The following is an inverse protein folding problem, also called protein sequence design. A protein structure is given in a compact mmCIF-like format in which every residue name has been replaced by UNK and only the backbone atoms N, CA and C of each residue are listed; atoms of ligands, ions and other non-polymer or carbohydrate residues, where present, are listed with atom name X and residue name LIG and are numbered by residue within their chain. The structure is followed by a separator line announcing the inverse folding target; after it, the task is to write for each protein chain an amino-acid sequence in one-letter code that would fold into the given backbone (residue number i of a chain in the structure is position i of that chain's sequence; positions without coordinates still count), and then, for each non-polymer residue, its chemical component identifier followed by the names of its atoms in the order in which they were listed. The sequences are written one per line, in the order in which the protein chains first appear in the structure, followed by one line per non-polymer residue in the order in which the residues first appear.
data_IF_192176925718
#
_entry.id   IF_192176925718
#
_cell.length_a   1.000
_cell.length_b   1.000
_cell.length_c   1.000
_cell.angle_alpha   90.00
_cell.angle_beta   90.00
_cell.angle_gamma   90.00
#
_symmetry.space_group_name_H-M   'P 1'
#
loop_
_entity.id
_entity.type
_entity.pdbx_description
1 polymer ?
#
# COMPACT_ATOMS: atom_id res chain seq x y z
N UNK A 1 13.44 3.13 6.55
CA UNK A 1 15.37 2.89 6.72
C UNK A 1 15.49 1.45 7.12
N UNK A 2 15.08 1.28 8.15
CA UNK A 2 14.87 0.03 8.74
C UNK A 2 15.06 -0.90 7.66
N UNK A 3 13.76 -1.69 7.19
CA UNK A 3 13.62 -2.63 6.18
C UNK A 3 14.28 -2.48 4.90
N UNK A 4 14.70 -1.56 4.36
CA UNK A 4 15.71 -1.16 3.47
C UNK A 4 17.78 -1.66 3.34
N UNK A 5 17.32 -1.38 4.92
CA UNK A 5 19.19 -1.66 5.93
C UNK A 5 19.04 -3.14 5.87
N UNK A 6 17.88 -3.38 6.48
CA UNK A 6 18.15 -5.00 6.35
C UNK A 6 17.65 -5.54 4.94
N UNK A 7 17.04 -5.26 3.77
CA UNK A 7 17.12 -5.71 2.69
C UNK A 7 18.69 -6.01 2.04
N UNK A 8 19.11 -4.75 2.38
CA UNK A 8 21.00 -4.02 1.78
C UNK A 8 21.51 -4.99 3.00
N UNK A 9 21.57 -5.66 3.60
CA UNK A 9 22.48 -6.42 4.57
C UNK A 9 21.93 -7.85 4.79
N UNK A 10 21.23 -8.37 3.11
CA UNK A 10 20.95 -9.22 2.77
C UNK A 10 20.04 -10.65 3.48
N UNK A 11 19.28 -9.66 4.30
CA UNK A 11 18.03 -9.75 5.44
C UNK A 11 17.34 -10.94 4.66
N UNK A 12 16.60 -12.02 4.52
CA UNK A 12 15.93 -12.21 3.55
C UNK A 12 14.25 -12.11 4.32
N UNK A 13 13.46 -12.10 3.95
CA UNK A 13 12.20 -12.12 4.86
C UNK A 13 11.70 -13.93 4.61
N UNK A 14 11.29 -14.05 5.55
CA UNK A 14 10.67 -15.55 5.96
C UNK A 14 9.38 -15.79 4.85
N UNK A 15 8.52 -15.11 5.01
CA UNK A 15 6.85 -14.43 4.43
C UNK A 15 7.44 -14.29 3.10
N UNK A 16 6.88 -15.53 1.81
CA UNK A 16 6.92 -14.98 0.86
C UNK A 16 6.07 -13.57 0.44
N UNK A 17 6.51 -12.44 -0.48
CA UNK A 17 5.55 -11.12 -0.59
C UNK A 17 4.41 -10.98 -1.09
N UNK A 18 3.96 -12.18 -1.78
CA UNK A 18 2.66 -12.42 -1.97
C UNK A 18 1.62 -12.53 -1.32
N UNK A 19 2.40 -13.55 -0.15
CA UNK A 19 0.96 -13.87 0.82
C UNK A 19 1.48 -12.52 2.02
N UNK A 20 2.45 -12.04 2.02
CA UNK A 20 2.05 -10.55 2.89
C UNK A 20 1.25 -9.63 2.17
N UNK A 21 0.97 -9.42 0.64
CA UNK A 21 0.45 -8.66 0.04
C UNK A 21 -0.61 -9.45 0.37
N UNK A 22 -1.47 -10.29 0.13
CA UNK A 22 -2.72 -11.07 0.05
C UNK A 22 -3.16 -10.75 1.79
N UNK A 23 -2.67 -10.75 2.72
CA UNK A 23 -2.96 -10.41 3.99
C UNK A 23 -3.12 -8.95 4.14
N UNK A 24 -2.66 -8.14 3.22
CA UNK A 24 -2.93 -7.00 3.84
C UNK A 24 -4.33 -6.55 2.60
N UNK A 25 -4.43 -7.23 1.51
CA UNK A 25 -5.26 -7.04 0.73
C UNK A 25 -6.45 -7.20 2.18
N UNK A 26 -6.56 -8.95 2.53
CA UNK A 26 -7.74 -9.46 3.34
C UNK A 26 -8.42 -8.47 4.56
N UNK A 27 -7.00 -7.63 5.01
CA UNK A 27 -7.14 -6.82 5.96
C UNK A 27 -8.28 -5.58 5.33
N UNK A 28 -7.60 -5.02 4.16
CA UNK A 28 -8.14 -3.77 4.02
C UNK A 28 -9.71 -3.75 3.67
N UNK A 29 -10.16 -5.10 2.76
CA UNK A 29 -11.14 -5.41 2.50
C UNK A 29 -12.62 -5.50 3.52
N UNK A 30 -11.76 -5.88 4.53
CA UNK A 30 -12.54 -5.80 6.19
C UNK A 30 -12.66 -4.22 6.87
N UNK A 31 -12.01 -3.40 6.66
CA UNK A 31 -11.95 -2.05 6.85
C UNK A 31 -13.33 -1.59 6.42
N UNK A 32 -13.79 -0.15 6.95
CA UNK A 32 -14.36 0.79 6.47
C UNK A 32 -13.84 1.21 5.47
N UNK A 33 -14.45 1.73 3.94
CA UNK A 33 -13.36 2.83 3.25
C UNK A 33 -13.10 4.17 3.68
N UNK A 34 -13.86 4.59 4.83
CA UNK A 34 -13.17 5.64 5.23
C UNK A 34 -12.20 5.34 6.32
N UNK A 35 -11.84 4.04 6.59
CA UNK A 35 -10.60 3.95 7.16
C UNK A 35 -9.16 2.92 6.08
N UNK A 36 -9.75 2.54 5.02
CA UNK A 36 -9.09 1.89 3.94
C UNK A 36 -7.13 3.36 3.48
N UNK A 37 -6.24 2.82 3.44
CA UNK A 37 -5.74 3.51 2.55
C UNK A 37 -6.01 4.00 1.19
N UNK A 38 -6.28 3.18 0.74
CA UNK A 38 -6.92 3.12 -1.20
C UNK A 38 -8.10 3.45 -1.31
N UNK A 39 -8.81 3.51 0.11
CA UNK A 39 -10.15 4.26 0.32
C UNK A 39 -10.82 5.90 -0.17
N UNK A 40 -11.46 6.03 1.07
CA UNK A 40 -12.07 7.37 1.19
C UNK A 40 -10.94 8.40 2.53
N UNK A 41 -10.20 7.05 3.06
CA UNK A 41 -9.38 7.88 4.08
C UNK A 41 -7.96 7.93 4.07
N UNK A 42 -6.98 7.57 3.26
CA UNK A 42 -5.70 7.52 3.56
C UNK A 42 -5.28 8.27 2.26
N UNK A 43 -3.91 7.84 2.06
CA UNK A 43 -3.30 8.52 1.25
C UNK A 43 -3.71 8.79 -0.38
N UNK A 44 -4.18 7.57 -0.68
CA UNK A 44 -5.17 7.73 -1.80
C UNK A 44 -6.01 8.60 -2.11
N UNK A 45 -6.61 8.90 -1.42
CA UNK A 45 -7.64 10.62 -0.81
C UNK A 45 -7.50 11.90 -1.26
N UNK A 46 -5.73 12.00 -0.63
CA UNK A 46 -5.40 13.25 -0.59
C UNK A 46 -4.94 14.10 -1.96
N UNK A 47 -5.09 15.38 -1.44
CA UNK A 47 -4.94 16.20 -3.20
C UNK A 47 -4.15 15.96 -4.35
N UNK A 48 -2.83 15.07 -3.29
CA UNK A 48 -1.54 14.58 -4.37
C UNK A 48 -2.48 13.48 -5.05
N UNK A 49 -2.87 12.62 -4.02
CA UNK A 49 -3.23 11.48 -4.86
C UNK A 49 -4.14 11.28 -5.33
N UNK A 50 -5.62 11.80 -5.93
CA UNK A 50 -6.30 12.49 -6.65
C UNK A 50 -5.71 12.94 -7.74
N UNK A 51 -4.82 13.84 -7.55
CA UNK A 51 -4.11 14.78 -8.88
C UNK A 51 -3.94 13.47 -9.77
N UNK A 52 -2.64 12.73 -8.86
CA UNK A 52 -2.05 11.29 -9.65
C UNK A 52 -3.13 10.69 -10.05
N UNK A 53 -4.10 10.30 -9.76
CA UNK A 53 -5.35 9.53 -10.36
C UNK A 53 -5.90 10.03 -11.25
N UNK A 54 -5.87 11.15 -11.56
CA UNK A 54 -6.52 12.15 -12.67
C UNK A 54 -5.42 11.84 -13.95
N UNK A 55 -4.42 12.41 -13.70
CA UNK A 55 -3.49 11.72 -14.85
C UNK A 55 -2.79 10.72 -15.19
N UNK A 56 -3.04 9.63 -14.52
CA UNK A 56 -3.49 8.37 -14.78
C UNK A 56 -4.85 7.89 -15.72
N UNK A 57 -5.39 8.52 -15.73
CA UNK A 57 -6.82 8.12 -16.54
C UNK A 57 -6.58 8.83 -18.36
N UNK A 58 -6.11 10.15 -18.24
CA UNK A 58 -6.35 11.10 -19.35
C UNK A 58 -5.25 10.68 -20.25
N UNK A 59 -4.31 9.65 -19.72
CA UNK A 59 -3.27 9.20 -20.95
C UNK A 59 -3.39 7.97 -21.18
#
# INVERSE_FOLDING_TARGET
VACADMALAGIRSRIPADEVIDAMRAVGEQMPPSLRETGQGGVAATPAGLAAARKLREG
#
